data_IF_466932778790
#
_entry.id   IF_466932778790
#
_cell.length_a   1.000
_cell.length_b   1.000
_cell.length_c   1.000
_cell.angle_alpha   90.00
_cell.angle_beta   90.00
_cell.angle_gamma   90.00
#
_symmetry.space_group_name_H-M   'P 1'
#
loop_
_entity.id
_entity.type
_entity.pdbx_description
1 polymer ?
#
# COMPACT_ATOMS: atom_id res chain seq x y z
N UNK A 1 3.54 -5.26 26.55
CA UNK A 1 3.89 -4.04 26.20
C UNK A 1 2.25 -2.98 26.87
N UNK A 2 2.37 -1.78 26.97
CA UNK A 2 2.23 -0.83 28.22
C UNK A 2 0.70 -0.05 27.41
N UNK A 3 -0.84 -0.05 27.44
CA UNK A 3 -1.68 0.40 26.52
C UNK A 3 -1.21 2.30 26.63
N UNK A 4 -1.32 2.62 25.74
CA UNK A 4 -1.10 4.26 25.72
C UNK A 4 -2.25 4.84 25.46
N UNK A 5 -2.39 6.05 26.39
CA UNK A 5 -3.56 7.18 26.12
C UNK A 5 -2.83 8.21 24.68
N UNK A 6 -4.46 7.86 24.44
CA UNK A 6 -3.74 8.90 22.71
C UNK A 6 -4.37 10.21 23.36
N UNK A 7 -6.02 10.06 23.42
CA UNK A 7 -6.68 11.33 24.34
C UNK A 7 -7.05 11.13 25.42
N UNK A 8 -7.73 12.02 26.04
CA UNK A 8 -8.73 11.27 27.32
C UNK A 8 -9.61 10.29 27.02
N UNK A 9 -9.69 9.29 27.65
CA UNK A 9 -10.72 7.64 27.51
C UNK A 9 -10.41 7.38 26.02
N UNK A 10 -9.83 7.44 25.12
CA UNK A 10 -8.95 7.32 23.97
C UNK A 10 -7.44 6.41 23.79
N UNK A 11 -7.68 4.90 23.77
CA UNK A 11 -6.53 4.32 24.13
C UNK A 11 -5.68 3.40 23.07
N UNK A 12 -4.28 3.40 22.78
CA UNK A 12 -4.12 2.37 21.88
C UNK A 12 -3.70 1.11 22.74
N UNK A 13 -4.21 0.26 22.32
CA UNK A 13 -4.15 -1.39 22.86
C UNK A 13 -3.34 -1.89 22.25
N UNK A 14 -3.37 -2.18 20.63
CA UNK A 14 -2.43 -3.32 20.08
C UNK A 14 -1.23 -3.55 20.10
N UNK A 15 -0.93 -4.02 18.96
CA UNK A 15 0.53 -4.83 18.84
C UNK A 15 1.45 -4.14 18.37
N UNK A 16 2.86 -4.29 18.56
CA UNK A 16 4.24 -4.42 17.67
C UNK A 16 4.91 -5.41 16.77
N UNK A 17 5.09 -5.19 16.12
CA UNK A 17 5.96 -6.53 15.47
C UNK A 17 7.48 -6.04 14.92
N UNK A 18 8.22 -6.13 15.52
CA UNK A 18 9.58 -5.73 15.13
C UNK A 18 10.23 -6.68 14.14
N UNK A 19 9.72 -7.72 14.55
CA UNK A 19 10.44 -9.03 13.91
C UNK A 19 9.55 -9.34 12.30
N UNK A 20 8.45 -8.65 12.43
CA UNK A 20 7.78 -9.19 10.69
C UNK A 20 8.32 -8.70 9.86
N UNK A 21 8.81 -9.75 8.77
CA UNK A 21 9.73 -9.10 7.75
C UNK A 21 8.85 -9.71 6.32
N UNK A 22 8.26 -10.27 6.08
CA UNK A 22 6.83 -10.61 5.21
C UNK A 22 5.44 -10.71 5.59
N UNK A 23 4.60 -10.13 4.53
CA UNK A 23 3.31 -9.74 5.00
C UNK A 23 2.46 -10.91 3.70
N UNK A 24 1.43 -11.30 3.94
CA UNK A 24 0.70 -11.86 3.00
C UNK A 24 1.94 -13.25 2.26
N UNK A 25 2.76 -13.47 2.88
CA UNK A 25 3.90 -14.43 2.07
C UNK A 25 4.17 -13.81 0.82
N UNK A 26 4.14 -12.10 0.79
CA UNK A 26 4.57 -11.73 -0.80
C UNK A 26 5.03 -10.11 -0.65
N UNK A 27 4.86 -9.58 0.95
CA UNK A 27 5.05 -8.06 0.77
C UNK A 27 6.38 -7.70 1.93
N UNK A 28 7.47 -7.41 1.27
CA UNK A 28 8.66 -7.20 2.63
C UNK A 28 8.58 -6.16 3.40
N UNK A 29 8.64 -6.20 4.66
CA UNK A 29 8.60 -5.65 5.60
C UNK A 29 10.24 -4.94 6.43
N UNK A 30 10.49 -4.38 5.42
CA UNK A 30 11.95 -4.43 6.15
C UNK A 30 12.21 -3.63 7.77
N UNK A 31 11.53 -2.70 8.28
CA UNK A 31 11.12 -2.05 9.53
C UNK A 31 9.82 -2.90 10.74
N UNK A 32 9.33 -3.70 10.01
CA UNK A 32 8.31 -4.94 10.71
C UNK A 32 6.84 -4.17 10.55
N UNK A 33 6.23 -4.14 11.21
CA UNK A 33 4.61 -3.16 10.89
C UNK A 33 4.28 -3.59 13.09
N UNK A 34 2.64 -2.48 12.93
CA UNK A 34 2.16 -2.82 13.81
C UNK A 34 0.70 -2.68 14.06
N UNK A 35 0.22 -3.69 14.57
CA UNK A 35 -1.33 -4.37 14.58
C UNK A 35 -2.22 -3.02 15.26
N UNK A 36 -2.95 -1.94 15.11
CA UNK A 36 -3.35 -0.83 16.14
C UNK A 36 -4.60 -1.43 16.15
N UNK A 37 -5.22 -1.41 17.50
CA UNK A 37 -6.14 -1.70 18.03
C UNK A 37 -6.76 -0.08 19.01
N UNK A 38 -7.92 0.26 18.75
CA UNK A 38 -8.01 1.20 19.69
C UNK A 38 -9.02 1.06 21.06
N UNK A 39 -8.83 1.38 21.94
CA UNK A 39 -10.09 0.86 22.88
C UNK A 39 -10.67 2.87 23.25
N UNK A 40 -12.35 3.15 23.25
CA UNK A 40 -12.92 4.02 23.28
C UNK A 40 -13.73 4.16 24.61
N UNK A 41 -13.22 4.67 25.95
CA UNK A 41 -14.14 4.61 27.34
C UNK A 41 -15.39 5.96 26.85
N UNK A 42 -16.41 5.43 26.47
CA UNK A 42 -17.53 6.72 26.50
C UNK A 42 -17.54 6.69 28.03
N UNK A 43 -18.85 7.60 28.16
CA UNK A 43 -19.60 7.58 29.84
C UNK A 43 -20.99 6.77 29.55
N UNK A 44 -21.02 5.76 28.87
CA UNK A 44 -22.15 4.77 29.15
C UNK A 44 -21.70 3.47 27.89
N UNK A 45 -21.21 3.34 27.23
CA UNK A 45 -20.64 2.39 26.50
C UNK A 45 -19.07 2.55 26.35
N UNK A 46 -18.10 1.06 26.23
CA UNK A 46 -16.90 1.18 25.83
C UNK A 46 -16.83 0.65 24.72
N UNK A 47 -16.22 1.02 23.49
CA UNK A 47 -15.99 0.21 22.13
C UNK A 47 -14.33 -0.30 21.91
N UNK A 48 -14.28 -1.01 21.48
CA UNK A 48 -12.94 -1.30 20.62
C UNK A 48 -12.78 -1.64 18.98
N UNK A 49 -11.34 -0.59 18.56
CA UNK A 49 -11.69 -0.50 17.21
C UNK A 49 -11.08 -1.16 16.69
N UNK A 50 -10.89 -2.24 16.05
CA UNK A 50 -10.29 -3.46 15.12
C UNK A 50 -9.45 -4.16 16.51
N UNK A 51 -9.08 -5.13 15.77
CA UNK A 51 -8.48 -6.22 17.00
C UNK A 51 -6.77 -6.38 16.27
N UNK A 52 -6.20 -7.44 16.61
CA UNK A 52 -4.57 -7.76 15.92
C UNK A 52 -5.13 -8.87 15.22
N UNK A 53 -3.58 -9.53 14.36
CA UNK A 53 -3.39 -10.18 13.75
C UNK A 53 -2.81 -11.70 15.03
N UNK A 54 -3.59 -12.85 14.74
CA UNK A 54 -3.73 -13.99 15.68
C UNK A 54 -2.35 -14.09 16.86
N UNK A 55 -1.30 -14.15 16.05
CA UNK A 55 -0.03 -14.01 16.76
C UNK A 55 0.26 -13.08 17.72
N UNK A 56 -0.28 -12.31 17.36
CA UNK A 56 -0.29 -11.06 18.52
C UNK A 56 -1.61 -10.94 19.78
N UNK A 57 -2.10 -12.18 20.02
CA UNK A 57 -3.29 -12.17 20.69
C UNK A 57 -3.11 -11.56 22.21
N UNK A 58 -2.00 -12.31 22.43
CA UNK A 58 -1.52 -12.20 24.14
C UNK A 58 -1.67 -10.50 24.12
N UNK A 59 -0.56 -9.25 23.44
CA UNK A 59 -0.24 -8.82 23.77
C UNK A 59 -1.57 -7.84 23.55
N UNK A 60 -2.54 -7.72 22.91
CA UNK A 60 -3.86 -7.14 22.74
C UNK A 60 -4.65 -7.60 24.10
N UNK A 61 -4.74 -9.16 24.42
CA UNK A 61 -5.53 -9.10 25.73
C UNK A 61 -4.53 -8.69 27.12
N UNK A 62 -3.46 -9.01 27.09
CA UNK A 62 -2.49 -8.51 27.80
C UNK A 62 -2.85 -6.69 28.30
N UNK A 63 -2.83 -5.85 27.56
CA UNK A 63 -2.61 -4.45 27.15
C UNK A 63 -4.67 -4.27 28.10
N UNK A 64 -5.53 -5.30 27.35
CA UNK A 64 -6.93 -4.97 28.27
C UNK A 64 -6.61 -5.25 28.93
N UNK A 65 -6.43 -6.72 30.15
CA UNK A 65 -6.25 -6.53 31.50
C UNK A 65 -5.78 -5.55 32.15
N UNK A 66 -4.47 -5.10 31.72
CA UNK A 66 -3.45 -4.42 32.43
C UNK A 66 -4.64 -2.26 32.84
N UNK A 67 -5.52 -2.95 31.79
CA UNK A 67 -6.39 -1.78 32.23
C UNK A 67 -7.78 -1.77 32.81
N UNK A 68 -7.28 -3.16 33.41
CA UNK A 68 -8.93 -3.20 34.05
C UNK A 68 -10.25 -3.61 32.72
N UNK A 69 -10.29 -3.75 32.01
CA UNK A 69 -11.81 -3.57 31.00
C UNK A 69 -11.66 -4.92 31.17
N UNK A 70 -12.93 -5.04 31.61
CA UNK A 70 -14.12 -5.84 32.29
C UNK A 70 -15.54 -5.93 31.76
N UNK A 71 -15.31 -5.04 30.53
CA UNK A 71 -16.92 -5.12 29.27
C UNK A 71 -16.09 -4.50 28.32
N UNK A 72 -16.19 -4.70 27.30
CA UNK A 72 -16.72 -4.28 26.29
C UNK A 72 -18.04 -4.21 25.25
N UNK A 73 -18.93 -3.52 24.71
CA UNK A 73 -20.11 -3.55 24.92
C UNK A 73 -20.07 -3.23 23.17
N UNK A 74 -19.08 -2.55 22.87
CA UNK A 74 -19.11 -3.31 20.85
C UNK A 74 -17.60 -3.53 20.59
N UNK A 75 -17.33 -4.31 19.41
CA UNK A 75 -16.04 -4.19 18.61
C UNK A 75 -16.32 -3.91 17.19
N UNK A 76 -15.74 -3.17 17.22
CA UNK A 76 -16.22 -1.86 15.75
C UNK A 76 -15.66 -2.97 15.24
N UNK A 77 -15.21 -3.69 13.43
CA UNK A 77 -14.70 -4.46 12.99
C UNK A 77 -14.58 -3.83 11.11
N UNK A 78 -13.52 -2.75 11.10
CA UNK A 78 -13.29 -2.11 9.60
C UNK A 78 -12.77 -2.82 8.78
N UNK A 79 -12.24 -4.08 8.74
CA UNK A 79 -11.75 -4.71 7.99
C UNK A 79 -12.15 -6.47 8.11
N UNK A 80 -12.24 -6.82 7.28
CA UNK A 80 -12.33 -8.45 7.25
C UNK A 80 -10.75 -9.01 7.84
N UNK A 81 -10.04 -8.80 7.17
CA UNK A 81 -8.71 -9.75 6.72
C UNK A 81 -8.03 -9.79 8.54
N UNK A 82 -7.24 -11.06 8.66
CA UNK A 82 -7.24 -11.61 9.83
C UNK A 82 -5.90 -10.60 10.52
N UNK A 83 -5.55 -10.00 10.41
CA UNK A 83 -4.64 -9.02 11.19
C UNK A 83 -5.25 -8.18 11.98
N UNK A 84 -6.90 -7.54 11.48
CA UNK A 84 -7.68 -6.65 11.99
C UNK A 84 -8.58 -7.33 12.84
N UNK A 85 -9.29 -8.89 12.52
CA UNK A 85 -10.35 -9.32 12.75
C UNK A 85 -9.72 -11.07 13.66
N UNK A 86 -8.63 -11.36 13.46
CA UNK A 86 -8.48 -12.56 13.67
C UNK A 86 -8.36 -12.87 15.13
N UNK A 87 -8.40 -12.23 15.99
CA UNK A 87 -8.11 -12.04 17.63
C UNK A 87 -9.90 -11.89 18.26
N UNK A 88 -10.90 -12.02 17.27
CA UNK A 88 -11.92 -11.43 17.25
C UNK A 88 -13.19 -12.70 17.90
N UNK A 89 -12.65 -14.08 17.68
CA UNK A 89 -13.38 -15.06 18.35
C UNK A 89 -12.94 -14.99 19.90
N UNK A 90 -11.53 -14.91 20.27
CA UNK A 90 -10.73 -15.14 21.48
C UNK A 90 -11.94 -14.29 22.00
N UNK A 91 -11.97 -12.68 21.52
CA UNK A 91 -12.65 -11.53 22.13
C UNK A 91 -13.88 -11.86 22.64
N UNK A 92 -14.73 -12.57 21.50
CA UNK A 92 -16.19 -12.75 22.30
C UNK A 92 -16.44 -13.64 23.10
N UNK A 93 -15.49 -14.57 23.08
CA UNK A 93 -15.20 -15.56 24.45
C UNK A 93 -15.02 -14.94 25.70
N UNK A 94 -13.96 -14.02 25.94
CA UNK A 94 -13.48 -12.89 26.90
C UNK A 94 -14.71 -12.09 27.56
N UNK A 95 -15.25 -11.10 26.53
CA UNK A 95 -16.40 -10.34 26.55
C UNK A 95 -17.97 -11.22 25.67
N UNK A 96 -18.47 -11.76 26.52
CA UNK A 96 -19.55 -12.18 26.09
C UNK A 96 -20.92 -11.68 25.68
N UNK A 97 -20.68 -10.33 26.51
CA UNK A 97 -21.89 -9.41 26.05
C UNK A 97 -21.70 -8.32 25.00
N UNK A 98 -20.57 -8.35 23.98
CA UNK A 98 -19.76 -7.48 23.48
C UNK A 98 -20.42 -7.96 21.83
N UNK A 99 -21.35 -6.94 21.05
CA UNK A 99 -21.65 -6.83 20.02
C UNK A 99 -20.62 -6.45 19.15
N UNK A 100 -20.55 -7.03 17.96
CA UNK A 100 -19.39 -6.75 16.69
C UNK A 100 -20.43 -5.81 15.51
N UNK A 101 -19.73 -4.66 15.69
CA UNK A 101 -20.22 -3.95 14.60
C UNK A 101 -19.24 -3.61 13.24
N UNK A 102 -20.17 -4.18 12.17
CA UNK A 102 -19.78 -3.69 11.14
C UNK A 102 -20.84 -3.82 10.06
N UNK A 103 -20.40 -3.59 8.72
CA UNK A 103 -21.20 -3.56 7.39
C UNK A 103 -21.33 -5.25 6.95
N UNK A 104 -22.54 -5.09 6.33
CA UNK A 104 -23.42 -6.35 5.92
C UNK A 104 -22.00 -7.39 5.01
N UNK A 105 -21.26 -6.58 4.16
CA UNK A 105 -20.20 -7.04 3.36
C UNK A 105 -19.51 -8.11 3.69
N UNK A 106 -19.14 -7.36 5.29
CA UNK A 106 -17.72 -7.46 5.85
C UNK A 106 -18.45 -8.74 7.06
N UNK A 107 -19.51 -8.48 7.48
CA UNK A 107 -20.30 -9.71 8.38
C UNK A 107 -19.91 -11.10 7.46
N UNK A 108 -20.83 -10.96 6.19
CA UNK A 108 -20.61 -12.02 5.11
C UNK A 108 -18.79 -12.62 5.12
N UNK A 109 -18.29 -12.14 5.11
CA UNK A 109 -16.58 -12.45 5.12
C UNK A 109 -15.95 -12.87 6.22
N UNK A 110 -16.35 -11.79 7.08
CA UNK A 110 -15.71 -12.70 9.15
C UNK A 110 -16.57 -14.11 9.35
N UNK A 111 -17.81 -14.21 8.52
CA UNK A 111 -18.25 -15.39 8.99
C UNK A 111 -17.93 -16.68 8.41
N UNK A 112 -17.28 -16.08 6.82
CA UNK A 112 -16.75 -17.41 6.06
C UNK A 112 -15.04 -17.68 6.78
N UNK A 113 -14.34 -16.53 7.62
CA UNK A 113 -13.10 -16.58 7.93
C UNK A 113 -12.86 -16.86 8.93
N UNK A 114 -13.84 -16.80 10.19
CA UNK A 114 -13.57 -16.95 11.82
C UNK A 114 -15.26 -17.69 12.25
N UNK A 115 -16.47 -17.74 11.43
CA UNK A 115 -17.43 -18.73 12.18
C UNK A 115 -18.15 -18.39 13.48
N UNK A 116 -18.65 -16.72 13.30
CA UNK A 116 -19.04 -15.90 14.59
C UNK A 116 -20.33 -16.24 13.91
N UNK A 117 -21.34 -16.10 15.22
CA UNK A 117 -22.81 -16.89 15.40
C UNK A 117 -23.25 -15.24 14.60
N UNK A 118 -24.37 -15.30 13.67
CA UNK A 118 -24.73 -14.04 13.23
C UNK A 118 -26.23 -13.58 13.94
N UNK A 119 -26.48 -13.68 15.33
CA UNK A 119 -26.61 -12.69 16.75
C UNK A 119 -25.97 -11.55 17.34
N UNK A 120 -24.34 -11.99 16.75
CA UNK A 120 -23.68 -11.12 17.73
C UNK A 120 -23.43 -10.35 16.45
N UNK A 121 -23.99 -9.87 15.82
CA UNK A 121 -23.53 -8.74 14.59
C UNK A 121 -24.66 -7.76 14.78
N UNK A 122 -24.05 -6.37 14.83
CA UNK A 122 -24.68 -5.04 14.53
C UNK A 122 -24.48 -4.38 13.37
N UNK A 123 -25.28 -4.39 12.16
CA UNK A 123 -24.86 -4.03 10.86
C UNK A 123 -24.87 -2.15 10.59
N UNK A 124 -24.25 -1.72 10.34
CA UNK A 124 -24.34 -0.53 10.40
C UNK A 124 -24.24 -0.23 8.23
N UNK A 125 -24.61 1.22 7.78
CA UNK A 125 -24.55 1.45 6.26
C UNK A 125 -24.08 2.61 6.24
N UNK A 126 -23.13 3.45 5.07
CA UNK A 126 -22.91 4.36 5.54
C UNK A 126 -23.25 5.62 5.79
N UNK A 127 -22.34 6.30 6.86
CA UNK A 127 -23.33 7.45 7.32
C UNK A 127 -24.57 7.32 8.98
N UNK A 128 -23.97 5.97 8.78
CA UNK A 128 -25.15 5.59 10.82
C UNK A 128 -23.73 6.10 11.46
N UNK A 129 -24.58 5.90 12.71
CA UNK A 129 -23.79 6.64 13.85
C UNK A 129 -24.09 5.60 15.43
N UNK A 130 -23.26 5.42 16.52
CA UNK A 130 -23.42 4.75 17.28
C UNK A 130 -23.13 5.44 18.92
N UNK A 131 -23.99 5.52 19.11
CA UNK A 131 -23.58 6.58 20.96
C UNK A 131 -22.88 5.65 21.78
N UNK A 132 -22.05 6.29 22.23
CA UNK A 132 -21.17 5.65 23.86
C UNK A 132 -21.44 6.44 25.23
N UNK A 133 -22.78 7.18 24.83
CA UNK A 133 -23.20 8.29 25.56
C UNK A 133 -22.59 10.05 25.46
N UNK A 134 -21.19 10.25 25.57
CA UNK A 134 -20.44 11.32 25.59
C UNK A 134 -19.91 11.98 24.44
N UNK A 135 -19.90 10.40 23.21
CA UNK A 135 -18.83 9.81 22.38
C UNK A 135 -19.57 9.35 21.47
N UNK A 136 -19.49 9.59 19.94
CA UNK A 136 -20.20 9.14 18.83
C UNK A 136 -19.39 9.01 17.99
N UNK A 137 -19.61 7.51 17.29
CA UNK A 137 -18.90 6.55 16.21
C UNK A 137 -19.49 6.56 14.85
N UNK A 138 -19.09 7.61 13.50
CA UNK A 138 -19.97 7.60 12.10
C UNK A 138 -19.04 7.04 11.62
N UNK A 139 -19.61 6.11 10.91
CA UNK A 139 -19.38 4.99 9.90
C UNK A 139 -18.89 5.25 8.71
N UNK A 140 -18.17 5.53 7.84
CA UNK A 140 -18.17 5.66 6.39
C UNK A 140 -17.64 4.26 5.58
N UNK A 141 -18.19 3.59 4.85
CA UNK A 141 -18.48 2.75 3.89
C UNK A 141 -17.72 2.92 2.55
N UNK A 142 -16.43 2.35 2.87
CA UNK A 142 -14.94 2.83 1.71
C UNK A 142 -14.45 1.65 0.52
N UNK A 143 -14.96 1.09 0.30
CA UNK A 143 -15.08 -0.51 -0.46
C UNK A 143 -14.23 0.01 -1.57
N UNK A 144 -13.20 -1.04 -1.51
CA UNK A 144 -11.82 -1.24 -2.29
C UNK A 144 -10.75 -0.20 -1.79
N UNK A 145 -10.98 -0.13 -0.44
CA UNK A 145 -9.97 0.41 0.02
C UNK A 145 -8.88 -0.77 1.37
N UNK A 146 -8.54 -1.87 1.35
CA UNK A 146 -8.41 -2.43 -0.46
C UNK A 146 -9.25 -3.75 -0.50
N UNK A 147 -10.11 -4.16 0.40
CA UNK A 147 -10.71 -5.05 -0.08
C UNK A 147 -12.70 -4.16 -0.12
N UNK A 148 -13.63 -5.14 -0.67
CA UNK A 148 -14.52 -5.05 -0.93
C UNK A 148 -15.67 -4.21 -0.03
N UNK A 149 -15.43 -4.68 1.58
CA UNK A 149 -15.90 -4.17 2.23
C UNK A 149 -15.50 -3.39 3.25
N UNK A 150 -14.70 -2.65 3.48
CA UNK A 150 -13.56 -2.06 4.09
C UNK A 150 -14.63 -0.51 4.70
N UNK A 151 -14.49 -0.39 5.42
CA UNK A 151 -15.05 0.91 5.98
C UNK A 151 -13.91 1.62 7.14
N UNK A 152 -14.38 2.97 7.58
CA UNK A 152 -13.68 3.71 8.01
C UNK A 152 -14.71 4.35 9.34
N UNK A 153 -14.02 4.60 10.86
CA UNK A 153 -14.34 4.95 12.14
C UNK A 153 -14.25 6.28 12.31
N UNK A 154 -15.23 7.32 12.38
CA UNK A 154 -14.75 8.33 12.77
C UNK A 154 -15.57 9.06 13.66
N UNK A 155 -14.62 9.18 15.16
CA UNK A 155 -15.07 9.85 16.46
C UNK A 155 -15.50 11.19 16.32
N UNK A 156 -16.49 11.66 16.23
CA UNK A 156 -17.05 13.19 15.92
C UNK A 156 -16.40 14.04 16.89
N UNK A 157 -16.05 13.64 18.25
CA UNK A 157 -16.16 15.20 19.96
C UNK A 157 -14.53 14.97 19.55
N UNK A 158 -14.25 14.13 19.65
CA UNK A 158 -12.32 14.14 19.33
C UNK A 158 -11.83 14.11 17.97
N UNK A 159 -12.44 13.99 17.32
CA UNK A 159 -12.22 14.41 15.72
C UNK A 159 -11.00 12.94 15.16
N UNK A 160 -10.82 12.36 15.26
CA UNK A 160 -9.95 11.18 15.48
C UNK A 160 -10.55 10.49 13.71
N UNK A 161 -10.13 10.69 13.14
CA UNK A 161 -10.32 8.94 11.77
C UNK A 161 -10.00 7.67 12.43
N UNK A 162 -10.42 6.67 12.50
CA UNK A 162 -9.92 5.28 12.94
C UNK A 162 -10.08 4.88 10.84
N UNK A 163 -8.65 5.25 10.28
CA UNK A 163 -8.73 4.47 8.85
C UNK A 163 -8.47 3.74 8.20
N UNK A 164 -8.47 2.19 9.29
CA UNK A 164 -8.19 0.68 9.18
C UNK A 164 -6.65 1.22 8.20
N UNK A 165 -6.94 0.72 7.10
CA UNK A 165 -5.57 0.53 6.31
C UNK A 165 -4.88 1.64 5.64
N UNK A 166 -6.16 2.41 5.14
CA UNK A 166 -5.98 4.02 4.41
C UNK A 166 -5.36 4.91 5.36
N UNK A 167 -4.46 4.89 4.38
CA UNK A 167 -3.48 6.23 4.81
C UNK A 167 -2.44 5.61 6.27
N UNK A 168 -2.28 4.19 6.65
CA UNK A 168 -1.56 3.56 7.24
C UNK A 168 -0.38 3.12 6.20
N UNK A 169 0.61 2.67 7.30
CA UNK A 169 1.90 1.83 6.65
C UNK A 169 2.72 0.99 7.55
N UNK A 170 3.16 0.02 7.13
CA UNK A 170 3.88 -1.15 7.77
C UNK A 170 5.63 -0.36 8.42
N UNK A 171 5.31 -0.05 10.03
CA UNK A 171 6.27 0.35 10.50
C UNK A 171 6.02 0.10 11.93
N UNK A 172 6.56 -0.83 13.06
CA UNK A 172 7.39 -1.47 14.16
C UNK A 172 7.99 -0.13 14.74
N UNK A 173 7.51 0.89 15.61
CA UNK A 173 8.07 1.88 16.14
C UNK A 173 7.38 2.20 17.68
N UNK A 174 8.56 2.06 18.56
CA UNK A 174 8.19 2.56 20.05
C UNK A 174 6.76 3.99 20.24
N UNK A 175 7.16 4.69 19.24
CA UNK A 175 6.41 6.16 19.50
C UNK A 175 5.13 5.76 19.02
N UNK A 176 4.28 6.52 19.75
CA UNK A 176 2.93 6.43 18.98
C UNK A 176 2.25 7.20 18.24
N UNK A 177 3.39 8.31 18.14
CA UNK A 177 2.77 9.51 16.85
C UNK A 177 3.81 9.56 16.16
N UNK A 178 3.68 10.01 15.06
CA UNK A 178 4.65 9.74 13.61
C UNK A 178 5.78 11.38 14.43
N UNK A 179 7.02 10.66 14.66
CA UNK A 179 7.86 12.19 14.77
C UNK A 179 8.96 12.39 13.55
N UNK A 180 8.99 11.74 12.71
CA UNK A 180 9.67 11.36 11.78
C UNK A 180 8.35 11.48 10.45
N UNK A 181 8.15 12.71 9.94
CA UNK A 181 7.59 12.30 8.22
C UNK A 181 7.98 12.33 6.93
N UNK A 182 9.34 12.47 6.95
CA UNK A 182 10.16 12.05 6.22
C UNK A 182 10.42 10.48 5.89
N UNK A 183 10.69 9.62 7.08
CA UNK A 183 10.65 8.27 7.00
C UNK A 183 9.43 8.04 6.78
N UNK A 184 8.07 8.31 7.48
CA UNK A 184 6.71 8.34 7.56
C UNK A 184 5.60 8.27 5.79
N UNK A 185 6.44 9.68 5.39
CA UNK A 185 6.29 9.59 3.44
C UNK A 185 6.77 8.50 3.05
N UNK A 186 8.41 7.51 3.23
CA UNK A 186 8.34 6.67 2.48
C UNK A 186 7.59 5.06 2.79
N UNK A 187 7.70 4.90 3.93
CA UNK A 187 7.20 4.19 4.29
C UNK A 187 5.42 3.90 3.82
N UNK A 188 4.95 5.23 3.94
CA UNK A 188 3.12 5.05 3.82
C UNK A 188 3.23 4.92 2.08
N UNK A 189 4.46 5.32 0.93
CA UNK A 189 4.63 5.30 -0.34
C UNK A 189 4.52 3.98 -0.46
N UNK A 190 5.32 3.24 0.07
CA UNK A 190 5.63 2.12 -0.35
C UNK A 190 4.56 1.26 -0.02
N UNK A 191 3.58 1.38 0.82
CA UNK A 191 2.41 0.81 1.39
C UNK A 191 1.45 0.70 0.16
N UNK A 192 1.14 1.82 -0.07
CA UNK A 192 0.36 2.90 -1.16
C UNK A 192 0.64 2.24 -2.48
N UNK A 193 1.74 1.91 -2.49
CA UNK A 193 2.07 0.93 -4.20
C UNK A 193 1.87 0.10 -3.72
N UNK A 194 2.15 -0.95 -2.67
CA UNK A 194 1.90 -2.68 -2.55
C UNK A 194 0.42 -2.89 -2.35
N UNK A 195 -0.42 -1.91 -1.91
CA UNK A 195 -1.49 -2.58 -1.31
C UNK A 195 -2.98 -1.49 -2.05
N UNK A 196 -2.39 -0.25 -1.86
CA UNK A 196 -3.90 0.58 -2.37
C UNK A 196 -4.03 1.05 -3.69
N UNK A 197 -2.50 0.77 -4.29
CA UNK A 197 -2.29 1.43 -6.03
C UNK A 197 -3.45 1.07 -7.14
N UNK A 198 -3.76 0.01 -7.06
CA UNK A 198 -4.09 -1.07 -7.84
C UNK A 198 -6.28 -0.45 -7.38
N UNK A 199 -5.96 -0.36 -6.68
CA UNK A 199 -7.90 0.64 -5.86
C UNK A 199 -7.18 2.23 -6.59
N UNK A 200 -6.59 2.88 -7.08
CA UNK A 200 -6.36 4.40 -6.67
C UNK A 200 -7.88 5.08 -7.40
N UNK A 201 -8.35 4.77 -8.29
CA UNK A 201 -9.99 5.51 -8.68
C UNK A 201 -10.83 5.00 -7.59
N UNK A 202 -10.89 4.34 -6.40
CA UNK A 202 -11.72 4.44 -6.02
C UNK A 202 -11.68 5.31 -4.39
N UNK A 203 -10.40 5.55 -4.21
CA UNK A 203 -9.45 5.88 -3.20
C UNK A 203 -9.68 7.19 -3.48
N UNK A 204 -9.27 7.73 -4.59
CA UNK A 204 -9.60 9.00 -4.92
C UNK A 204 -10.59 10.08 -4.44
N UNK A 205 -11.69 9.53 -4.45
CA UNK A 205 -12.91 9.78 -4.29
C UNK A 205 -13.12 9.81 -2.69
N UNK A 206 -12.72 8.80 -1.92
CA UNK A 206 -12.39 8.97 -0.47
C UNK A 206 -11.60 9.85 0.37
N UNK A 207 -10.58 9.81 -0.52
CA UNK A 207 -9.66 11.00 0.09
C UNK A 207 -9.70 12.18 0.00
N UNK A 208 -10.85 12.86 -1.02
CA UNK A 208 -11.72 13.98 -0.93
C UNK A 208 -12.53 13.85 0.10
N UNK A 209 -13.43 12.65 0.67
CA UNK A 209 -14.90 12.86 1.35
C UNK A 209 -13.81 13.26 2.68
N UNK A 210 -12.45 12.48 2.80
CA UNK A 210 -11.76 12.48 4.35
C UNK A 210 -11.42 13.85 4.70
N UNK A 211 -10.58 14.40 3.51
CA UNK A 211 -10.32 16.14 3.00
C UNK A 211 -11.43 17.16 3.59
N UNK A 212 -12.58 16.41 3.84
CA UNK A 212 -13.87 17.26 4.22
C UNK A 212 -13.93 17.62 5.86
N UNK A 213 -13.57 16.43 6.13
CA UNK A 213 -13.84 15.88 7.51
C UNK A 213 -13.17 16.82 8.90
N UNK A 214 -13.50 17.86 9.23
CA UNK A 214 -12.74 18.39 11.18
C UNK A 214 -11.72 17.34 11.72
N UNK A 215 -10.61 17.27 11.36
CA UNK A 215 -9.65 15.87 11.66
C UNK A 215 -8.31 16.84 12.73
N UNK A 216 -8.33 16.33 13.78
CA UNK A 216 -7.41 16.28 14.71
C UNK A 216 -6.16 15.32 14.10
N UNK A 217 -6.82 14.08 14.22
CA UNK A 217 -5.87 13.01 13.76
C UNK A 217 -6.50 12.30 13.29
N UNK A 218 -5.35 11.05 12.50
CA UNK A 218 -5.84 9.99 12.03
C UNK A 218 -5.04 8.71 12.79
N UNK A 219 -5.95 8.14 13.04
CA UNK A 219 -5.54 6.82 13.72
C UNK A 219 -5.66 5.16 13.07
N UNK A 220 -4.27 4.70 11.81
CA UNK A 220 -4.33 3.97 11.11
C UNK A 220 -4.56 2.39 11.57
N UNK A 221 -4.60 1.44 10.92
CA UNK A 221 -4.51 -0.18 11.66
C UNK A 221 -2.92 -0.49 11.67
N UNK A 222 -2.20 0.59 10.45
CA UNK A 222 -0.68 -0.16 10.45
C UNK A 222 0.33 1.23 10.96
N UNK A 223 1.44 1.61 11.50
CA UNK A 223 2.06 2.55 11.85
C UNK A 223 1.76 3.16 12.74
N UNK A 224 2.26 4.58 13.40
CA UNK A 224 2.12 5.18 14.32
C UNK A 224 0.76 6.53 13.78
N UNK A 225 0.44 6.99 14.83
CA UNK A 225 -1.04 7.99 14.31
C UNK A 225 -0.18 9.19 14.22
N UNK A 226 -0.97 9.50 12.97
CA UNK A 226 -0.77 10.98 12.33
C UNK A 226 -1.40 11.97 13.05
N UNK A 227 -0.88 13.32 13.81
CA UNK A 227 -1.70 14.19 14.19
C UNK A 227 -1.37 15.66 13.12
N UNK A 228 -0.89 15.21 11.94
CA UNK A 228 -1.11 16.36 11.19
C UNK A 228 -1.47 15.79 10.14
N UNK A 229 -2.87 15.79 10.01
CA UNK A 229 -3.81 14.40 8.85
C UNK A 229 -3.60 15.63 7.46
N UNK A 230 -3.07 16.60 7.17
CA UNK A 230 -2.78 17.19 5.78
C UNK A 230 -1.97 16.32 5.32
N UNK A 231 -0.94 16.35 5.79
CA UNK A 231 0.46 15.59 5.42
C UNK A 231 0.77 14.21 4.85
N UNK A 232 -0.14 13.51 5.36
CA UNK A 232 -1.11 12.11 4.29
C UNK A 232 -1.68 11.93 3.28
N UNK A 233 -2.95 13.08 3.87
CA UNK A 233 -3.89 13.61 2.92
C UNK A 233 -3.50 14.26 1.16
N UNK A 234 -2.58 15.09 1.51
CA UNK A 234 -2.15 15.82 0.29
C UNK A 234 -0.53 14.74 -0.35
N UNK A 235 -0.61 13.17 0.35
CA UNK A 235 0.30 12.82 0.16
C UNK A 235 -0.59 12.03 -0.61
N UNK A 236 -1.40 11.23 -0.55
CA UNK A 236 -2.25 10.54 -1.32
C UNK A 236 -3.16 11.26 -2.21
N UNK A 237 -3.11 12.38 -2.01
CA UNK A 237 -3.66 13.54 -3.08
C UNK A 237 -3.38 13.58 -4.44
N UNK A 238 -1.91 13.66 -3.79
CA UNK A 238 -0.54 13.32 -5.12
C UNK A 238 -0.87 12.49 -5.88
N UNK A 239 -0.81 10.75 -5.34
CA UNK A 239 -0.62 9.29 -5.35
C UNK A 239 -1.51 8.98 -6.34
N UNK A 240 -2.86 9.77 -5.71
CA UNK A 240 -4.31 9.13 -6.67
C UNK A 240 -4.51 10.22 -7.90
N UNK A 241 -3.45 11.24 -7.89
CA UNK A 241 -3.72 12.06 -9.26
C UNK A 241 -3.83 11.15 -10.68
N UNK A 242 -3.38 11.56 -11.62
CA UNK A 242 -3.08 10.98 -13.06
C UNK A 242 -1.98 12.32 -12.91
N UNK A 243 -1.41 13.06 -12.40
CA UNK A 243 -0.15 13.65 -12.58
C UNK A 243 0.75 12.58 -12.59
N UNK A 244 1.74 12.64 -13.71
CA UNK A 244 3.28 11.79 -13.56
C UNK A 244 4.26 12.55 -13.85
N UNK A 245 5.49 12.10 -13.57
CA UNK A 245 6.65 12.89 -13.32
C UNK A 245 7.71 12.85 -14.06
N UNK A 246 8.41 13.18 -14.36
CA UNK A 246 9.83 13.28 -15.46
C UNK A 246 10.72 11.95 -14.87
N UNK A 247 9.95 11.28 -14.88
CA UNK A 247 11.18 10.39 -14.26
C UNK A 247 11.00 8.61 -15.32
N UNK A 248 11.82 8.34 -15.42
CA UNK A 248 11.84 6.63 -16.27
C UNK A 248 12.43 5.80 -14.98
N UNK A 249 11.88 4.77 -14.62
CA UNK A 249 12.20 3.31 -13.69
C UNK A 249 12.91 2.71 -14.89
N UNK A 250 13.76 1.92 -14.22
CA UNK A 250 14.78 0.55 -15.26
C UNK A 250 14.66 -0.25 -14.45
N UNK A 251 13.89 -1.72 -14.83
CA UNK A 251 13.84 -2.92 -13.94
C UNK A 251 14.44 -3.37 -14.65
N UNK A 252 15.58 -4.47 -14.62
CA UNK A 252 16.56 -5.09 -15.59
C UNK A 252 17.02 -6.45 -14.70
N UNK A 253 17.32 -7.19 -15.42
CA UNK A 253 18.70 -8.28 -14.86
C UNK A 253 19.73 -8.41 -16.54
N UNK A 254 21.04 -8.41 -16.05
CA UNK A 254 21.78 -8.89 -17.05
C UNK A 254 22.78 -10.06 -16.44
N UNK A 255 22.96 -10.97 -16.85
CA UNK A 255 23.41 -12.07 -17.06
C UNK A 255 25.10 -12.11 -17.25
N UNK A 256 25.17 -11.55 -18.22
CA UNK A 256 26.91 -11.27 -18.83
C UNK A 256 27.13 -9.75 -19.12
N UNK A 257 26.44 -9.27 -18.22
CA UNK A 257 26.80 -7.94 -18.74
C UNK A 257 26.21 -6.89 -19.95
N UNK A 258 25.80 -7.53 -20.77
CA UNK A 258 25.30 -6.94 -22.21
C UNK A 258 24.11 -6.07 -21.80
N UNK A 259 23.48 -6.18 -21.15
CA UNK A 259 22.17 -5.73 -21.04
C UNK A 259 22.43 -4.60 -20.01
N UNK A 260 23.29 -5.13 -18.70
CA UNK A 260 23.50 -3.73 -18.18
C UNK A 260 24.25 -2.44 -18.75
N UNK A 261 25.09 -2.95 -19.64
CA UNK A 261 25.47 -1.90 -20.80
C UNK A 261 24.65 -0.77 -21.21
N UNK A 262 23.36 -2.13 -21.51
CA UNK A 262 22.76 -0.97 -22.37
C UNK A 262 21.90 0.02 -20.97
N UNK A 263 21.53 -0.50 -20.14
CA UNK A 263 21.23 0.43 -19.16
C UNK A 263 22.15 1.51 -18.75
N UNK A 264 23.15 0.90 -18.37
CA UNK A 264 23.92 2.18 -17.86
C UNK A 264 23.98 3.37 -19.45
N UNK A 265 24.33 3.44 -20.34
CA UNK A 265 24.11 3.81 -22.02
C UNK A 265 23.07 4.44 -21.83
N UNK A 266 21.44 4.10 -21.62
CA UNK A 266 20.13 4.94 -21.84
C UNK A 266 20.21 5.65 -20.25
N UNK A 267 20.78 5.28 -19.11
CA UNK A 267 20.58 5.90 -17.99
C UNK A 267 21.23 7.50 -18.13
N UNK A 268 22.65 7.18 -18.76
CA UNK A 268 23.41 8.62 -19.09
C UNK A 268 22.52 9.70 -19.78
N UNK A 269 22.23 9.04 -21.09
CA UNK A 269 21.09 9.85 -22.19
C UNK A 269 20.16 10.13 -21.91
N UNK A 270 19.35 9.62 -20.53
CA UNK A 270 18.43 10.22 -20.17
C UNK A 270 18.75 11.34 -19.45
N UNK A 271 19.82 11.37 -18.26
CA UNK A 271 20.36 11.67 -17.32
C UNK A 271 20.69 13.37 -18.49
N UNK A 272 21.41 13.44 -19.15
CA UNK A 272 22.06 14.26 -20.24
C UNK A 272 20.77 14.67 -20.60
N UNK A 273 19.20 14.81 -20.57
CA UNK A 273 18.54 15.19 -21.11
C UNK A 273 17.49 15.93 -20.12
N UNK A 274 18.14 15.76 -18.80
CA UNK A 274 17.02 16.16 -17.48
C UNK A 274 16.29 15.38 -17.29
N UNK A 275 15.76 14.26 -17.46
CA UNK A 275 15.35 12.79 -16.82
C UNK A 275 15.52 12.29 -15.45
N UNK A 276 14.88 12.25 -14.84
CA UNK A 276 15.56 11.47 -13.54
C UNK A 276 15.26 9.94 -14.01
N UNK A 277 16.61 9.39 -13.04
CA UNK A 277 16.63 7.50 -13.51
C UNK A 277 16.24 6.89 -12.83
N UNK A 278 15.62 6.03 -12.54
CA UNK A 278 15.88 4.78 -10.96
C UNK A 278 15.79 3.86 -11.95
N UNK A 279 17.69 2.86 -12.19
CA UNK A 279 17.76 1.64 -12.69
C UNK A 279 17.22 0.64 -11.29
N UNK A 280 17.21 -0.62 -11.63
CA UNK A 280 16.49 -1.82 -10.64
C UNK A 280 16.87 -2.70 -11.02
N UNK A 281 18.08 -3.36 -10.02
CA UNK A 281 18.73 -4.49 -10.62
C UNK A 281 17.75 -5.48 -10.02
N UNK A 282 16.90 -6.23 -10.94
CA UNK A 282 16.10 -6.94 -9.67
C UNK A 282 16.45 -8.45 -8.98
N UNK A 283 17.79 -8.98 -9.40
CA UNK A 283 18.38 -9.35 -8.49
C UNK A 283 18.96 -9.44 -7.16
N UNK A 284 18.89 -7.88 -7.16
CA UNK A 284 19.58 -7.31 -5.57
C UNK A 284 18.39 -6.52 -5.13
N UNK A 285 17.36 -5.96 -5.85
CA UNK A 285 16.68 -5.25 -5.70
C UNK A 285 15.34 -5.50 -4.72
N UNK A 286 15.03 -5.31 -3.51
CA UNK A 286 13.87 -5.41 -2.91
C UNK A 286 12.33 -5.01 -3.56
N UNK A 287 11.42 -6.11 -3.88
CA UNK A 287 10.25 -5.78 -5.03
C UNK A 287 9.58 -4.32 -4.76
N UNK A 288 9.39 -4.79 -2.97
CA UNK A 288 8.77 -3.18 -2.45
C UNK A 288 9.28 -1.72 -3.39
N UNK A 289 10.56 -1.59 -3.18
CA UNK A 289 11.39 -0.74 -3.43
C UNK A 289 10.95 0.08 -5.03
N UNK A 290 10.68 -1.59 -5.63
CA UNK A 290 10.48 -1.06 -7.55
C UNK A 290 8.87 -0.72 -7.36
N UNK A 291 7.78 -1.28 -6.36
CA UNK A 291 6.74 -0.97 -6.64
C UNK A 291 6.93 0.33 -5.87
N UNK A 292 7.34 1.05 -5.24
CA UNK A 292 7.47 2.48 -4.43
C UNK A 292 7.62 3.28 -5.53
N UNK A 293 8.80 2.70 -6.11
CA UNK A 293 9.33 3.46 -7.43
C UNK A 293 8.18 4.02 -8.48
N UNK A 294 7.41 3.25 -8.71
CA UNK A 294 6.29 2.66 -10.10
C UNK A 294 5.25 4.01 -9.59
N UNK A 295 5.29 4.36 -8.63
CA UNK A 295 3.87 5.27 -8.46
C UNK A 295 3.81 6.74 -8.85
N UNK A 296 4.83 7.07 -9.39
CA UNK A 296 5.33 8.16 -9.78
C UNK A 296 5.50 8.56 -11.44
N UNK A 297 6.45 7.50 -12.11
CA UNK A 297 6.85 8.02 -13.58
C UNK A 297 5.81 8.09 -14.59
N UNK A 298 6.20 8.95 -15.57
CA UNK A 298 5.62 8.39 -16.86
C UNK A 298 6.33 7.21 -18.02
N UNK A 299 7.38 6.84 -17.52
CA UNK A 299 7.93 6.03 -18.19
C UNK A 299 8.85 4.68 -17.45
N UNK A 300 8.20 3.46 -17.89
CA UNK A 300 9.09 2.19 -17.60
C UNK A 300 9.81 1.89 -19.01
N UNK A 301 11.26 1.38 -18.75
CA UNK A 301 12.17 0.56 -19.64
C UNK A 301 13.02 -0.95 -18.96
N UNK A 302 11.81 -1.89 -19.60
CA UNK A 302 12.03 -3.11 -18.99
C UNK A 302 13.29 -3.60 -19.75
N UNK A 303 14.65 -4.19 -18.67
CA UNK A 303 15.94 -4.69 -19.12
C UNK A 303 15.72 -5.97 -19.41
N UNK A 304 15.59 -7.01 -20.23
CA UNK A 304 16.25 -8.48 -20.05
C UNK A 304 17.16 -8.94 -20.85
N UNK A 305 17.83 -9.93 -20.38
CA UNK A 305 18.33 -10.77 -21.44
C UNK A 305 17.23 -12.03 -22.21
N UNK A 306 17.95 -12.51 -23.18
CA UNK A 306 16.99 -13.88 -23.47
C UNK A 306 17.28 -14.90 -22.82
N UNK A 307 16.44 -15.81 -22.18
CA UNK A 307 16.42 -17.04 -21.72
C UNK A 307 15.36 -18.01 -22.32
N UNK A 308 15.60 -19.42 -22.90
CA UNK A 308 14.93 -20.12 -22.83
C UNK A 308 13.42 -19.66 -23.68
N UNK A 309 14.17 -18.90 -24.75
CA UNK A 309 13.67 -18.15 -25.88
C UNK A 309 12.56 -16.95 -25.19
N UNK A 310 12.59 -16.86 -24.27
CA UNK A 310 11.40 -15.53 -23.41
C UNK A 310 12.49 -14.66 -22.57
N UNK A 311 11.94 -13.92 -21.82
CA UNK A 311 12.60 -12.86 -20.76
C UNK A 311 13.23 -13.60 -19.56
N UNK A 312 13.87 -12.93 -18.79
CA UNK A 312 14.42 -13.35 -17.70
C UNK A 312 13.17 -13.92 -16.77
N UNK A 313 13.52 -14.76 -16.07
CA UNK A 313 11.97 -15.06 -14.92
C UNK A 313 11.56 -14.06 -14.29
N UNK A 314 12.76 -13.08 -13.53
CA UNK A 314 12.64 -12.21 -12.51
C UNK A 314 12.25 -10.71 -12.98
N UNK A 315 12.02 -10.89 -14.64
CA UNK A 315 11.71 -9.41 -15.08
C UNK A 315 10.02 -9.87 -15.60
N UNK A 316 10.23 -11.22 -15.52
CA UNK A 316 8.35 -11.58 -15.56
C UNK A 316 7.65 -11.26 -14.76
N UNK A 317 8.28 -12.01 -13.40
CA UNK A 317 7.79 -11.73 -12.02
C UNK A 317 7.66 -10.19 -12.02
N UNK A 318 8.57 -8.95 -12.18
CA UNK A 318 8.55 -7.34 -11.69
C UNK A 318 7.41 -7.19 -12.91
N UNK A 319 7.71 -7.25 -14.46
CA UNK A 319 6.66 -6.64 -14.97
C UNK A 319 5.01 -7.28 -14.49
N UNK A 320 4.84 -8.98 -14.02
CA UNK A 320 3.49 -9.34 -13.54
C UNK A 320 2.79 -8.30 -12.82
N UNK A 321 3.85 -8.51 -11.60
CA UNK A 321 3.69 -7.56 -10.62
C UNK A 321 2.93 -5.73 -10.37
N UNK A 322 4.04 -5.26 -11.87
CA UNK A 322 3.17 -3.60 -12.28
C UNK A 322 2.70 -4.15 -12.97
N UNK A 323 2.21 -4.84 -13.70
CA UNK A 323 0.67 -4.65 -14.39
C UNK A 323 -0.58 -4.95 -13.27
N UNK A 324 -0.45 -6.02 -12.34
CA UNK A 324 -1.23 -6.24 -11.37
C UNK A 324 -1.27 -4.78 -10.37
N UNK A 325 0.01 -3.87 -10.27
CA UNK A 325 -0.04 -3.14 -9.44
C UNK A 325 -0.89 -1.87 -10.05
N UNK A 326 -1.09 -1.64 -11.48
CA UNK A 326 -1.94 -0.94 -12.35
C UNK A 326 -1.14 0.50 -12.18
N UNK A 327 -0.10 0.93 -12.23
CA UNK A 327 0.71 2.29 -12.10
C UNK A 327 0.14 2.85 -13.07
N UNK A 328 0.09 4.58 -12.77
CA UNK A 328 0.01 5.64 -13.83
C UNK A 328 0.73 6.05 -15.05
N UNK A 329 1.46 5.05 -15.38
CA UNK A 329 3.09 4.93 -15.98
C UNK A 329 2.04 5.17 -17.64
N UNK A 330 2.98 6.06 -18.67
CA UNK A 330 2.21 6.17 -19.77
C UNK A 330 2.59 5.53 -21.07
N UNK A 331 4.39 5.40 -21.00
CA UNK A 331 5.31 4.96 -21.78
C UNK A 331 5.82 3.95 -21.35
N UNK A 332 6.14 2.88 -22.03
CA UNK A 332 6.70 1.53 -21.98
C UNK A 332 8.00 1.47 -22.69
N UNK A 333 9.02 1.03 -22.45
CA UNK A 333 10.07 0.10 -23.83
C UNK A 333 10.55 -0.82 -23.49
N UNK A 334 11.17 -2.17 -24.08
CA UNK A 334 12.21 -3.11 -23.65
C UNK A 334 13.49 -2.68 -24.33
N UNK A 335 14.11 -2.84 -23.54
CA UNK A 335 15.84 -3.40 -24.32
C UNK A 335 16.65 -4.13 -23.72
N UNK A 336 17.09 -4.98 -24.49
CA UNK A 336 17.52 -6.16 -23.70
C UNK A 336 18.80 -6.85 -25.17
N UNK A 337 19.21 -7.86 -24.98
CA UNK A 337 20.30 -8.97 -25.25
C UNK A 337 19.38 -10.19 -25.65
N UNK A 338 20.28 -10.85 -27.06
CA UNK A 338 20.04 -12.62 -27.24
C UNK A 338 21.13 -12.75 -27.53
N UNK A 339 21.25 -14.73 -27.70
CA UNK A 339 22.29 -15.16 -28.29
C UNK A 339 22.22 -15.49 -30.05
N UNK A 340 20.94 -16.01 -29.56
CA UNK A 340 20.34 -16.83 -30.50
C UNK A 340 18.39 -16.28 -31.16
N UNK A 341 18.22 -15.63 -30.60
CA UNK A 341 16.65 -15.52 -30.37
C UNK A 341 15.80 -15.21 -29.58
N UNK A 342 14.60 -15.22 -29.39
CA UNK A 342 13.67 -15.21 -28.46
C UNK A 342 12.72 -14.22 -28.50
N UNK A 343 11.27 -14.11 -27.97
CA UNK A 343 10.20 -13.27 -27.97
C UNK A 343 10.08 -12.57 -26.72
N UNK A 344 11.12 -12.07 -26.59
CA UNK A 344 11.09 -11.37 -24.90
C UNK A 344 10.30 -10.27 -25.27
N UNK A 345 10.73 -9.34 -25.97
CA UNK A 345 9.95 -7.80 -26.51
C UNK A 345 7.78 -8.46 -26.37
N UNK A 346 7.66 -9.17 -27.37
CA UNK A 346 6.21 -9.75 -27.33
C UNK A 346 5.36 -10.21 -26.34
N UNK A 347 6.65 -10.91 -25.17
CA UNK A 347 6.47 -11.59 -24.13
C UNK A 347 5.66 -10.93 -23.17
N UNK A 348 6.46 -9.36 -23.42
CA UNK A 348 6.64 -8.38 -22.02
C UNK A 348 5.37 -7.57 -22.45
N UNK A 349 5.37 -7.06 -23.85
CA UNK A 349 4.16 -6.48 -24.51
C UNK A 349 2.94 -6.75 -23.95
N UNK A 350 2.99 -8.02 -24.01
CA UNK A 350 1.26 -8.62 -23.90
C UNK A 350 1.04 -9.01 -22.27
N UNK A 351 1.99 -8.84 -21.20
CA UNK A 351 2.14 -8.86 -19.95
C UNK A 351 1.76 -7.39 -19.83
N UNK A 352 1.51 -6.50 -20.05
CA UNK A 352 1.52 -4.93 -19.88
C UNK A 352 -0.53 -4.83 -20.31
N UNK A 353 -0.82 -5.76 -20.45
CA UNK A 353 -2.60 -5.40 -20.72
C UNK A 353 -3.31 -4.42 -19.80
N UNK A 354 -2.87 -4.72 -18.49
CA UNK A 354 -4.31 -4.32 -17.48
C UNK A 354 -3.33 -2.28 -17.47
N UNK A 355 -2.10 -2.36 -17.83
CA UNK A 355 -1.45 -0.76 -17.94
C UNK A 355 -1.81 -0.10 -19.10
N UNK A 356 -2.44 0.86 -19.19
CA UNK A 356 -2.98 1.59 -20.25
C UNK A 356 -1.60 2.44 -20.98
N UNK A 357 -0.71 1.76 -21.71
CA UNK A 357 0.70 2.23 -21.81
C UNK A 357 0.86 1.89 -23.15
N UNK A 358 1.74 3.32 -24.01
CA UNK A 358 2.25 3.77 -25.39
C UNK A 358 3.48 2.58 -25.52
N UNK A 359 3.75 1.26 -26.02
CA UNK A 359 5.04 1.21 -26.47
C UNK A 359 5.80 1.76 -27.25
N UNK A 360 6.74 2.27 -26.49
CA UNK A 360 7.90 2.75 -27.58
C UNK A 360 9.08 1.69 -28.52
N UNK A 361 9.51 2.01 -28.88
CA UNK A 361 10.48 1.23 -30.14
C UNK A 361 11.21 0.45 -29.84
N UNK A 362 11.20 -0.64 -29.36
CA UNK A 362 12.04 -1.47 -28.09
C UNK A 362 13.57 -1.42 -29.05
N UNK A 363 14.85 -1.18 -28.12
CA UNK A 363 16.61 -1.64 -28.38
C UNK A 363 16.65 -3.26 -28.20
N UNK A 364 17.05 -3.96 -28.68
CA UNK A 364 17.49 -5.22 -29.14
C UNK A 364 18.79 -5.77 -29.64
N UNK A 365 20.04 -6.23 -28.93
CA UNK A 365 21.13 -6.40 -29.43
C UNK A 365 21.61 -8.08 -29.41
N UNK A 366 22.16 -8.62 -30.68
CA UNK A 366 22.45 -9.87 -30.81
C UNK A 366 23.97 -9.86 -29.55
N UNK A 367 24.43 -10.32 -28.62
CA UNK A 367 25.94 -10.33 -28.23
C UNK A 367 25.57 -9.67 -27.27
N UNK A 368 27.10 -8.55 -27.57
CA UNK A 368 27.37 -7.44 -27.11
C UNK A 368 26.67 -5.98 -27.62
N UNK A 369 26.46 -4.91 -27.05
CA UNK A 369 25.66 -3.66 -27.92
C UNK A 369 27.44 -3.41 -28.35
N UNK A 370 27.20 -3.01 -29.57
CA UNK A 370 27.41 -2.04 -31.02
C UNK A 370 27.46 -0.32 -30.94
N UNK A 371 28.04 -0.04 -31.72
CA UNK A 371 27.33 1.83 -31.93
C UNK A 371 25.93 1.48 -32.22
N UNK A 372 25.54 0.46 -33.46
CA UNK A 372 24.29 0.99 -33.68
C UNK A 372 23.47 0.98 -32.69
N UNK A 373 23.35 -0.44 -32.01
CA UNK A 373 22.67 -0.28 -30.39
C UNK A 373 22.78 0.79 -29.64
N UNK A 374 23.84 1.41 -29.39
CA UNK A 374 24.26 2.71 -28.52
C UNK A 374 22.91 4.10 -29.19
N UNK A 375 23.38 3.89 -30.77
CA UNK A 375 21.96 5.12 -31.59
C UNK A 375 21.21 4.87 -31.11
N UNK A 376 20.67 3.83 -31.18
CA UNK A 376 19.33 3.03 -31.11
C UNK A 376 19.00 3.38 -29.44
N UNK A 377 19.86 3.28 -28.43
CA UNK A 377 19.34 3.75 -27.38
C UNK A 377 19.16 5.31 -27.29
N UNK A 378 20.12 6.32 -27.77
CA UNK A 378 19.83 7.12 -27.81
C UNK A 378 19.04 7.90 -28.27
N UNK A 379 18.34 7.21 -29.83
CA UNK A 379 17.09 7.41 -30.21
C UNK A 379 15.56 7.32 -29.31
N UNK A 380 16.04 6.45 -28.51
CA UNK A 380 14.63 5.59 -27.19
C UNK A 380 14.51 6.78 -26.64
N UNK A 381 16.07 7.26 -25.53
CA UNK A 381 16.32 8.12 -25.25
C UNK A 381 15.56 9.97 -25.73
N UNK A 382 15.78 9.84 -27.01
CA UNK A 382 14.87 11.54 -27.36
C UNK A 382 13.47 11.22 -27.37
N UNK A 383 12.77 10.02 -27.88
CA UNK A 383 11.91 9.72 -28.22
C UNK A 383 10.74 9.79 -26.84
N UNK A 384 11.47 9.25 -25.75
CA UNK A 384 10.87 9.53 -24.20
C UNK A 384 11.03 10.80 -24.03
N UNK A 385 11.83 11.86 -23.84
CA UNK A 385 12.34 13.42 -24.17
C UNK A 385 11.17 13.83 -24.86
N UNK A 386 10.86 13.29 -26.22
CA UNK A 386 9.67 14.28 -26.94
C UNK A 386 7.99 13.73 -26.33
N UNK A 387 8.39 12.35 -26.04
CA UNK A 387 6.54 11.99 -24.87
C UNK A 387 6.50 12.95 -23.46
N UNK A 388 7.56 12.79 -22.83
CA UNK A 388 7.70 13.56 -21.46
C UNK A 388 7.07 15.35 -21.79
N UNK A 389 7.78 15.97 -22.93
CA UNK A 389 7.73 16.91 -23.75
C UNK A 389 5.82 17.35 -23.74
N UNK A 390 5.59 16.17 -24.20
CA UNK A 390 3.67 16.13 -24.73
C UNK A 390 3.24 16.22 -23.69
N UNK A 391 3.48 15.91 -22.97
CA UNK A 391 2.57 15.59 -21.19
C UNK A 391 3.11 17.07 -20.47
N UNK A 392 3.60 17.85 -21.27
CA UNK A 392 4.13 19.10 -20.01
C UNK A 392 4.72 18.79 -18.92
N UNK A 393 5.53 17.35 -18.24
CA UNK A 393 6.10 17.45 -17.62
C UNK A 393 7.93 17.73 -17.38
N UNK A 394 8.25 17.92 -18.59
CA UNK A 394 9.88 18.33 -18.59
C UNK A 394 10.29 19.66 -18.09
#
# INVERSE_FOLDING_TARGET
MVSREVVKGVFWVGALDFDRRIFDELIPLPEGTSYNAYLIRGSEKTALIDTVDPSKEEELTSNLITMDVNQIDYIVINHAEQDHSGTLPLLLEVYPNAVVVTNEKCREILNALLDIPHDRFKIIKDGDTLSLGDRTLEFFITPWTHWPETQLTYLREDQILFSCDLFGFHMATSDLFITDEAAAYQSAKRYYAEIMMPFRGSIRGYVEKVKRLPLSMIAPSHGPINRHPAFILDAYADWVSDSVKNEVVIPYVSMHGSTEMMVVHLTKALIARGITVKPFNLTRTDIGELAKALVDPATVVIGTPTVLFGPHPQVVYATYLANMLKPKIRFASVIGSYGWGGKAVETIAKMLDHVNVEVLEPVMVKGLPDEATLKGLDRLANDILKKHKELNIT
#
